data_IF_517694016643
#
_entry.id   IF_517694016643
#
_cell.length_a   1.000
_cell.length_b   1.000
_cell.length_c   1.000
_cell.angle_alpha   90.00
_cell.angle_beta   90.00
_cell.angle_gamma   90.00
#
_symmetry.space_group_name_H-M   'P 1'
#
loop_
_entity.id
_entity.type
_entity.pdbx_description
1 polymer ?
#
# COMPACT_ATOMS: atom_id res chain seq x y z
N UNK A 1 -28.26 -29.13 -18.86
CA UNK A 1 -27.09 -29.17 -19.38
C UNK A 1 -26.86 -27.97 -18.06
N UNK A 2 -26.04 -28.16 -17.09
CA UNK A 2 -26.23 -27.59 -15.87
C UNK A 2 -24.77 -27.23 -15.47
N UNK A 3 -23.79 -28.44 -15.86
CA UNK A 3 -22.62 -28.47 -15.80
C UNK A 3 -21.47 -27.18 -15.92
N UNK A 4 -21.62 -26.62 -16.67
CA UNK A 4 -21.30 -25.50 -17.26
C UNK A 4 -20.75 -24.35 -16.46
N UNK A 5 -21.64 -23.66 -15.50
CA UNK A 5 -22.24 -22.72 -14.77
C UNK A 5 -21.33 -23.23 -13.58
N UNK A 6 -21.49 -24.35 -13.19
CA UNK A 6 -20.23 -24.73 -11.73
C UNK A 6 -19.14 -24.42 -11.35
N UNK A 7 -18.90 -25.08 -13.49
CA UNK A 7 -17.15 -25.31 -13.13
C UNK A 7 -16.64 -23.85 -13.48
N UNK A 8 -17.35 -22.85 -13.91
CA UNK A 8 -17.01 -21.47 -14.29
C UNK A 8 -16.48 -20.84 -13.13
N UNK A 9 -17.98 -21.45 -11.87
CA UNK A 9 -17.87 -20.49 -10.81
C UNK A 9 -17.34 -21.00 -9.60
N UNK A 10 -16.38 -22.24 -10.01
CA UNK A 10 -15.55 -22.72 -8.76
C UNK A 10 -14.29 -22.19 -9.31
N UNK A 11 -13.84 -22.14 -10.50
CA UNK A 11 -12.78 -21.41 -10.86
C UNK A 11 -12.82 -20.06 -10.38
N UNK A 12 -13.96 -19.15 -10.93
CA UNK A 12 -13.97 -17.90 -9.70
C UNK A 12 -13.57 -17.66 -8.96
N UNK A 13 -14.14 -18.29 -8.28
CA UNK A 13 -14.12 -18.21 -6.43
C UNK A 13 -13.15 -18.99 -6.39
N UNK A 14 -11.75 -19.76 -7.14
CA UNK A 14 -10.69 -19.93 -6.71
C UNK A 14 -9.39 -18.77 -6.85
N UNK A 15 -9.81 -18.12 -8.29
CA UNK A 15 -9.08 -17.09 -8.48
C UNK A 15 -9.12 -15.79 -7.17
N UNK A 16 -10.49 -15.51 -6.75
CA UNK A 16 -10.61 -14.50 -5.78
C UNK A 16 -9.95 -14.84 -4.51
N UNK A 17 -10.26 -16.39 -3.91
CA UNK A 17 -9.07 -16.43 -2.92
C UNK A 17 -7.63 -16.15 -3.40
N UNK A 18 -7.15 -16.66 -4.18
CA UNK A 18 -5.86 -16.35 -4.48
C UNK A 18 -5.04 -14.79 -4.84
N UNK A 19 -6.32 -14.25 -5.47
CA UNK A 19 -5.99 -12.35 -5.56
C UNK A 19 -6.09 -11.75 -3.94
N UNK A 20 -7.17 -12.62 -3.14
CA UNK A 20 -7.20 -11.91 -1.73
C UNK A 20 -5.86 -11.97 -0.82
N UNK A 21 -5.70 -13.66 -0.93
CA UNK A 21 -3.99 -14.06 -0.48
C UNK A 21 -2.97 -12.83 -0.84
N UNK A 22 -3.21 -12.62 -1.82
CA UNK A 22 -1.91 -11.96 -2.42
C UNK A 22 -1.84 -10.16 -2.32
N UNK A 23 -3.17 -10.13 -2.31
CA UNK A 23 -3.36 -8.53 -1.61
C UNK A 23 -3.09 -9.10 -0.18
N UNK A 24 -3.17 -9.44 0.73
CA UNK A 24 -3.33 -9.31 2.03
C UNK A 24 -1.49 -9.50 2.61
N UNK A 25 -1.04 -10.37 1.47
CA UNK A 25 0.60 -10.64 1.84
C UNK A 25 1.10 -9.02 1.30
N UNK A 26 0.51 -8.28 0.42
CA UNK A 26 1.06 -6.83 0.07
C UNK A 26 0.61 -6.10 0.94
N UNK A 27 -0.16 -5.98 2.00
CA UNK A 27 -0.18 -5.08 2.64
C UNK A 27 0.78 -5.50 3.54
N UNK A 28 0.68 -6.74 4.01
CA UNK A 28 1.63 -7.19 5.15
C UNK A 28 2.79 -6.86 4.94
N UNK A 29 3.67 -6.25 3.75
CA UNK A 29 4.77 -5.96 3.76
C UNK A 29 4.78 -4.62 3.63
N UNK A 30 4.05 -3.65 3.78
CA UNK A 30 4.03 -2.32 4.15
C UNK A 30 3.68 -1.92 4.71
N UNK A 31 3.56 -2.36 6.30
CA UNK A 31 3.03 -2.32 7.45
C UNK A 31 4.59 -1.70 8.40
N UNK A 32 4.76 -0.51 9.12
CA UNK A 32 5.89 -0.13 9.35
C UNK A 32 5.21 -0.37 11.28
N UNK A 33 6.82 -0.31 11.72
CA UNK A 33 6.47 -0.32 13.20
C UNK A 33 6.99 1.09 13.70
N UNK A 34 6.09 1.98 13.09
CA UNK A 34 5.89 3.49 13.16
C UNK A 34 6.98 4.22 12.36
N UNK A 35 7.01 5.73 12.36
CA UNK A 35 7.49 6.54 11.22
C UNK A 35 9.14 5.64 10.79
N UNK A 36 8.67 5.50 9.27
CA UNK A 36 10.15 5.41 8.80
C UNK A 36 10.48 6.31 7.80
N UNK A 37 11.79 6.28 6.81
CA UNK A 37 11.85 6.93 5.66
C UNK A 37 10.97 6.04 4.42
N UNK A 38 10.92 6.85 3.46
CA UNK A 38 10.68 6.26 2.23
C UNK A 38 11.17 5.49 1.83
N UNK A 39 12.55 5.54 1.67
CA UNK A 39 14.32 5.28 1.40
C UNK A 39 13.75 3.69 1.82
N UNK A 40 13.47 3.43 3.49
CA UNK A 40 13.48 2.59 3.51
C UNK A 40 13.17 0.79 2.80
N UNK A 41 11.89 1.23 2.37
CA UNK A 41 10.93 0.12 1.46
C UNK A 41 12.03 -0.53 0.37
N UNK A 42 12.89 0.21 -0.39
CA UNK A 42 13.96 -0.39 -1.19
C UNK A 42 13.16 -1.20 -2.06
N UNK A 43 13.65 -2.65 -2.66
CA UNK A 43 13.04 -3.41 -3.69
C UNK A 43 11.73 -3.98 -3.17
N UNK A 44 10.35 -3.77 -3.62
CA UNK A 44 9.63 -3.86 -3.27
C UNK A 44 8.89 -5.08 -4.38
N UNK A 45 8.13 -6.18 -4.16
CA UNK A 45 7.20 -7.00 -5.06
C UNK A 45 6.12 -6.04 -6.04
N UNK A 46 5.57 -6.55 -6.31
CA UNK A 46 4.77 -5.93 -7.62
C UNK A 46 3.63 -5.22 -7.64
N UNK A 47 2.83 -6.51 -6.34
CA UNK A 47 1.60 -5.83 -5.64
C UNK A 47 1.34 -5.22 -4.40
N UNK A 48 3.25 -4.83 -3.88
CA UNK A 48 3.08 -4.18 -2.72
C UNK A 48 3.99 -2.58 -3.14
N UNK A 49 4.25 -2.82 -4.44
CA UNK A 49 4.84 -1.50 -5.02
C UNK A 49 3.29 -0.50 -5.42
N UNK A 50 2.84 -1.59 -5.86
CA UNK A 50 0.77 -0.93 -6.71
C UNK A 50 0.31 -0.38 -5.53
N UNK A 51 0.45 -0.97 -4.46
CA UNK A 51 -0.28 -0.75 -3.09
C UNK A 51 -0.04 0.40 -2.37
N UNK A 52 1.86 0.22 -2.50
CA UNK A 52 1.93 1.85 -2.12
C UNK A 52 1.97 3.02 -2.86
N UNK A 53 2.22 2.59 -4.05
CA UNK A 53 1.69 3.78 -5.20
C UNK A 53 0.47 4.41 -4.90
N UNK A 54 -0.90 3.67 -4.52
CA UNK A 54 -2.09 4.19 -4.52
C UNK A 54 -2.05 4.77 -2.94
N UNK A 55 -1.28 4.50 -1.75
CA UNK A 55 -1.21 4.96 -0.84
C UNK A 55 -0.38 6.57 -0.87
N UNK A 56 0.38 6.45 -1.58
CA UNK A 56 1.83 7.86 -1.45
C UNK A 56 0.94 8.52 -2.63
N UNK A 57 -0.31 8.09 -3.78
CA UNK A 57 -1.01 9.15 -4.41
C UNK A 57 -2.21 9.94 -3.91
N UNK A 58 -2.59 9.06 -2.29
CA UNK A 58 -3.42 9.47 -1.80
C UNK A 58 -3.16 10.44 -0.60
N UNK A 59 -2.30 10.25 0.21
CA UNK A 59 -1.55 10.75 0.86
C UNK A 59 -0.60 12.02 0.61
N UNK A 60 -0.08 12.23 -0.38
CA UNK A 60 0.19 12.91 -1.54
C UNK A 60 -0.58 14.09 -2.02
N UNK A 61 -1.69 14.52 -2.64
CA UNK A 61 -2.66 14.95 -2.91
C UNK A 61 -3.40 15.53 -1.48
N UNK A 62 -3.06 14.99 -0.42
CA UNK A 62 -4.06 14.55 0.62
C UNK A 62 -3.26 16.28 1.27
N UNK A 63 -1.76 16.60 1.13
CA UNK A 63 -1.03 17.30 1.52
C UNK A 63 -1.18 18.77 1.06
N UNK A 64 -1.66 19.44 1.65
CA UNK A 64 -2.38 20.13 0.87
C UNK A 64 -0.60 21.40 1.20
N UNK A 65 -1.21 22.42 0.34
CA UNK A 65 0.05 23.43 0.58
C UNK A 65 0.41 24.00 2.73
N UNK A 66 1.08 24.15 2.71
CA UNK A 66 1.33 24.59 4.19
C UNK A 66 1.25 23.64 5.07
N UNK A 67 0.86 22.12 4.74
CA UNK A 67 0.85 21.27 5.83
C UNK A 67 2.26 20.47 5.91
N UNK A 68 2.62 20.03 7.27
CA UNK A 68 3.78 19.20 7.26
C UNK A 68 3.34 17.91 7.12
N UNK A 69 2.20 17.21 7.54
CA UNK A 69 1.33 16.34 7.57
C UNK A 69 0.04 15.70 7.02
N UNK A 70 -0.25 14.61 6.52
CA UNK A 70 -1.80 14.49 5.71
C UNK A 70 -1.88 12.92 6.48
N UNK A 71 -3.23 12.65 6.80
CA UNK A 71 -3.24 11.64 7.42
C UNK A 71 -4.25 10.83 5.80
N UNK A 72 -4.06 10.01 5.77
CA UNK A 72 -5.21 9.00 4.67
C UNK A 72 -5.48 7.72 5.01
N UNK A 73 -6.53 7.10 4.66
CA UNK A 73 -7.10 5.90 4.87
C UNK A 73 -7.10 5.24 3.46
N UNK A 74 -7.01 4.02 3.10
CA UNK A 74 -7.14 3.38 1.96
C UNK A 74 -8.54 3.18 1.35
N UNK A 75 -9.11 3.33 0.02
CA UNK A 75 -10.68 3.25 0.25
C UNK A 75 -11.53 1.91 0.63
N UNK A 76 -10.61 1.18 0.65
CA UNK A 76 -10.79 -0.19 0.65
C UNK A 76 -11.04 -0.80 2.77
N UNK A 77 -9.85 0.43 3.30
CA UNK A 77 -10.46 0.57 4.63
C UNK A 77 -9.84 -0.45 5.49
N UNK A 78 -8.27 -0.97 4.77
CA UNK A 78 -7.41 -1.68 5.15
C UNK A 78 -6.02 -0.92 5.74
N UNK A 79 -5.61 -0.03 5.43
CA UNK A 79 -4.46 0.67 5.55
C UNK A 79 -4.83 1.68 5.99
N UNK A 80 -3.86 2.65 6.98
CA UNK A 80 -3.90 3.82 7.26
C UNK A 80 -2.32 4.42 6.80
N UNK A 81 -2.08 5.14 5.80
CA UNK A 81 -0.66 6.15 5.51
C UNK A 81 -1.08 7.39 6.55
N UNK A 82 0.42 7.85 7.72
CA UNK A 82 0.22 8.74 8.12
C UNK A 82 1.89 8.83 7.24
N UNK A 83 1.59 10.54 6.52
CA UNK A 83 2.86 10.91 5.83
C UNK A 83 3.23 11.95 6.33
N UNK A 84 4.54 12.70 6.39
CA UNK A 84 4.82 13.57 7.14
C UNK A 84 5.96 14.33 5.70
N UNK A 85 5.72 15.53 5.96
CA UNK A 85 7.00 16.05 5.02
C UNK A 85 8.38 16.40 6.02
N UNK A 86 9.63 16.21 5.19
CA UNK A 86 10.92 16.22 5.79
C UNK A 86 11.39 17.34 4.99
N UNK A 87 11.65 18.58 5.61
CA UNK A 87 12.09 20.04 4.95
C UNK A 87 13.13 19.37 4.57
N UNK A 88 13.71 19.82 3.59
CA UNK A 88 15.01 19.58 2.26
C UNK A 88 15.35 18.33 2.16
N UNK A 89 13.95 17.73 2.48
CA UNK A 89 14.53 16.01 2.10
C UNK A 89 15.34 15.52 0.81
N UNK A 90 16.01 14.65 0.89
CA UNK A 90 16.57 14.75 -0.68
C UNK A 90 15.69 13.65 -1.57
N UNK A 91 15.64 13.85 -2.54
CA UNK A 91 15.04 12.76 -3.46
C UNK A 91 15.56 11.81 -3.45
N UNK A 92 14.82 10.80 -3.11
CA UNK A 92 14.75 8.94 -3.24
C UNK A 92 14.46 8.59 -4.48
N UNK A 93 14.41 7.35 -4.74
CA UNK A 93 14.07 6.66 -5.74
C UNK A 93 13.78 4.92 -5.17
N UNK A 94 12.63 4.81 -5.68
CA UNK A 94 11.99 3.39 -5.11
C UNK A 94 12.06 2.71 -6.51
N UNK A 95 13.08 1.69 -6.77
CA UNK A 95 13.04 0.84 -7.84
C UNK A 95 12.41 -0.38 -7.43
N UNK A 96 10.99 -0.72 -8.61
CA UNK A 96 11.21 -1.93 -8.55
C UNK A 96 10.81 -2.67 -10.31
N UNK A 97 10.17 -3.83 -10.26
CA UNK A 97 10.29 -4.48 -11.50
C UNK A 97 8.78 -3.60 -12.58
N UNK A 98 8.21 -2.96 -11.95
CA UNK A 98 7.37 -2.36 -12.40
C UNK A 98 7.71 -0.95 -12.85
N UNK A 99 8.60 -0.70 -12.40
CA UNK A 99 9.34 1.09 -12.77
C UNK A 99 10.05 1.54 -11.46
N UNK A 100 10.04 2.76 -12.08
CA UNK A 100 11.22 3.67 -10.61
C UNK A 100 10.16 4.69 -9.78
N UNK A 101 9.76 5.21 -9.17
CA UNK A 101 9.31 6.08 -8.14
C UNK A 101 10.13 6.96 -7.66
N UNK A 102 10.15 8.38 -7.72
CA UNK A 102 11.09 9.11 -7.45
C UNK A 102 10.44 10.13 -6.66
N UNK A 103 10.53 10.76 -5.59
CA UNK A 103 10.44 11.90 -5.04
C UNK A 103 11.09 12.24 -3.81
N UNK A 104 10.61 13.55 -2.63
CA UNK A 104 11.44 13.62 -1.55
C UNK A 104 11.54 12.53 -0.85
N UNK A 105 12.14 12.27 -0.24
CA UNK A 105 12.06 11.48 0.89
C UNK A 105 11.53 11.58 2.49
N UNK A 106 10.09 11.84 1.98
CA UNK A 106 9.04 11.53 3.22
C UNK A 106 9.19 10.66 4.42
N UNK A 107 8.72 11.10 5.55
CA UNK A 107 8.44 10.05 6.73
C UNK A 107 6.86 9.18 6.32
N UNK A 108 7.06 8.05 6.53
CA UNK A 108 5.45 7.47 6.47
C UNK A 108 5.63 6.56 7.66
N UNK A 109 4.32 6.24 7.96
CA UNK A 109 3.72 5.70 9.00
C UNK A 109 2.51 4.70 8.32
N UNK A 110 2.79 3.71 8.02
CA UNK A 110 1.52 2.26 7.13
C UNK A 110 0.97 1.37 8.54
N UNK A 111 0.29 1.67 8.79
CA UNK A 111 -0.76 1.02 9.96
C UNK A 111 -1.66 0.20 9.25
N UNK A 112 -2.04 -0.59 9.92
CA UNK A 112 -3.64 -1.73 9.28
C UNK A 112 -4.87 -0.65 10.49
N UNK A 113 -6.17 -0.76 9.67
CA UNK A 113 -7.16 0.16 10.32
C UNK A 113 -7.98 -1.05 10.96
N UNK A 114 -7.80 -2.17 9.98
CA UNK A 114 -8.46 -3.83 10.86
C UNK A 114 -8.54 -3.85 12.17
N UNK A 115 -9.22 -4.33 13.13
CA UNK A 115 -8.69 -4.24 14.81
C UNK A 115 -7.66 -5.96 14.58
N UNK A 116 -7.20 -5.65 15.02
CA UNK A 116 -6.16 -7.06 15.11
C UNK A 116 -7.08 -8.26 16.03
N UNK A 117 -7.19 -8.97 15.03
CA UNK A 117 -7.58 -9.85 15.46
C UNK A 117 -7.61 -10.76 17.18
N UNK A 118 -8.59 -10.35 18.24
CA UNK A 118 -7.92 -10.78 19.67
C UNK A 118 -7.77 -12.53 19.36
N UNK A 119 -7.06 -12.67 19.86
CA UNK A 119 -6.11 -13.88 20.43
C UNK A 119 -7.50 -14.50 21.29
#
# INVERSE_FOLDING_TARGET
>A
RIADRSQARALLAQRAVEEALQAAAARDRLITDGPVRLSRFGELEPAAFRLLLQLLGDGVAALRPGEAQADVTTADGWLRLLIERVPKAPTVQLVTPDGVLSGPDHLVDITTTAPAPRG
#
